data_IF_112817782600
#
_entry.id   IF_112817782600
#
_cell.length_a   1.000
_cell.length_b   1.000
_cell.length_c   1.000
_cell.angle_alpha   90.00
_cell.angle_beta   90.00
_cell.angle_gamma   90.00
#
_symmetry.space_group_name_H-M   'P 1'
#
loop_
_entity.id
_entity.type
_entity.pdbx_description
1 polymer ?
#
# COMPACT_ATOMS: atom_id res chain seq x y z
N UNK A 1 -7.73 -4.64 15.84
CA UNK A 1 -7.51 -5.02 14.77
C UNK A 1 -5.89 -5.50 13.97
N UNK A 2 -5.62 -6.71 13.81
CA UNK A 2 -4.50 -6.50 13.99
C UNK A 2 -3.93 -6.28 12.06
N UNK A 3 -2.42 -5.42 12.24
CA UNK A 3 -2.20 -5.36 10.72
C UNK A 3 -1.39 -6.07 10.17
N UNK A 4 -1.42 -6.25 8.73
CA UNK A 4 -1.52 -7.52 8.12
C UNK A 4 -0.05 -7.09 7.11
N UNK A 5 1.01 -7.50 7.30
CA UNK A 5 2.25 -7.03 6.51
C UNK A 5 2.43 -8.45 5.79
N UNK A 6 2.74 -8.30 4.34
CA UNK A 6 3.38 -9.08 3.11
C UNK A 6 4.63 -8.66 2.72
N UNK A 7 5.51 -8.63 3.03
CA UNK A 7 7.05 -8.27 2.91
C UNK A 7 7.69 -8.96 2.08
N UNK A 8 8.13 -8.33 0.97
CA UNK A 8 9.10 -8.93 -0.23
C UNK A 8 8.26 -9.55 -0.91
N UNK A 9 7.59 -9.58 -1.64
CA UNK A 9 6.74 -9.96 -2.38
C UNK A 9 7.38 -9.72 -3.89
N UNK A 10 7.55 -8.90 -4.11
CA UNK A 10 8.05 -8.52 -5.59
C UNK A 10 9.60 -7.80 -5.51
N UNK A 11 10.43 -8.10 -5.91
CA UNK A 11 11.94 -7.51 -6.43
C UNK A 11 12.15 -7.42 -7.96
N UNK A 12 11.95 -6.33 -8.45
CA UNK A 12 12.55 -5.75 -9.83
C UNK A 12 13.76 -4.90 -10.33
N UNK A 13 15.16 -5.26 -10.61
CA UNK A 13 15.97 -4.30 -10.62
C UNK A 13 16.02 -2.97 -9.19
N UNK A 14 16.83 -4.36 -8.54
CA UNK A 14 16.80 -4.00 -7.11
C UNK A 14 15.92 -3.26 -6.45
N UNK A 15 14.55 -2.51 -6.76
CA UNK A 15 13.46 -2.31 -5.70
C UNK A 15 12.89 -3.63 -5.75
N UNK A 16 12.30 -3.39 -4.36
CA UNK A 16 11.99 -4.15 -3.43
C UNK A 16 10.21 -3.91 -3.09
N UNK A 17 9.39 -4.49 -2.94
CA UNK A 17 7.88 -4.33 -2.97
C UNK A 17 7.27 -4.75 -1.42
N UNK A 18 6.53 -4.26 -0.68
CA UNK A 18 5.81 -4.90 -0.01
C UNK A 18 4.41 -4.69 0.47
N UNK A 19 3.55 -5.05 0.81
CA UNK A 19 2.00 -4.65 0.63
C UNK A 19 1.33 -4.96 2.25
N UNK A 20 0.98 -3.91 2.78
CA UNK A 20 0.25 -3.70 4.53
C UNK A 20 -0.98 -3.45 3.98
N UNK A 21 -1.67 -3.43 4.98
CA UNK A 21 -3.04 -3.56 4.97
C UNK A 21 -4.10 -3.63 6.50
N UNK A 22 -4.94 -3.09 6.94
CA UNK A 22 -5.62 -3.41 8.07
C UNK A 22 -7.31 -2.27 8.17
N UNK A 23 -8.02 -2.54 8.77
CA UNK A 23 -9.39 -1.89 8.92
C UNK A 23 -9.15 -0.46 9.28
N UNK A 24 -9.70 0.23 8.96
CA UNK A 24 -9.51 1.88 9.37
C UNK A 24 -10.62 2.33 8.55
N UNK A 25 -11.61 3.26 9.76
CA UNK A 25 -12.72 3.62 9.06
C UNK A 25 -12.89 5.34 9.17
N UNK A 26 -11.40 5.73 9.66
CA UNK A 26 -11.17 6.90 9.38
C UNK A 26 -9.76 7.63 8.99
N UNK A 27 -9.77 8.36 8.80
CA UNK A 27 -8.12 9.23 8.75
C UNK A 27 -7.48 8.83 9.84
N UNK A 28 -7.87 9.17 11.35
CA UNK A 28 -7.09 9.09 11.97
C UNK A 28 -6.62 7.61 12.42
N UNK A 29 -7.60 6.78 12.26
CA UNK A 29 -7.19 4.99 12.17
C UNK A 29 -6.16 5.40 11.36
N UNK A 30 -6.08 5.52 10.07
CA UNK A 30 -5.16 5.26 8.94
C UNK A 30 -3.85 5.91 9.33
N UNK A 31 -3.98 7.02 10.11
CA UNK A 31 -2.80 7.18 10.75
C UNK A 31 -1.84 6.47 11.68
N UNK A 32 -2.87 5.81 12.33
CA UNK A 32 -2.23 4.65 13.37
C UNK A 32 -1.63 3.69 13.23
N UNK A 33 -2.40 2.94 11.63
CA UNK A 33 -2.49 2.13 11.31
C UNK A 33 -0.57 2.36 10.45
N UNK A 34 -0.71 3.93 10.01
CA UNK A 34 1.22 3.91 9.48
C UNK A 34 2.10 4.18 10.33
N UNK A 35 1.70 4.93 11.38
CA UNK A 35 2.44 4.71 13.16
C UNK A 35 2.63 3.39 13.25
N UNK A 36 2.22 2.08 13.30
CA UNK A 36 2.06 1.09 13.78
C UNK A 36 2.81 0.15 12.64
N UNK A 37 3.17 0.46 11.54
CA UNK A 37 3.77 -0.04 10.35
C UNK A 37 5.17 0.61 10.23
N UNK A 38 5.32 1.93 10.22
CA UNK A 38 6.53 2.44 10.75
C UNK A 38 7.61 2.01 12.02
N UNK A 39 6.23 1.68 13.37
CA UNK A 39 7.70 1.08 14.14
C UNK A 39 8.74 -0.12 13.94
N UNK A 40 8.24 -0.90 12.69
CA UNK A 40 9.43 -1.62 12.17
C UNK A 40 10.16 -0.42 11.15
N UNK A 41 11.21 -0.59 11.29
CA UNK A 41 12.57 0.56 10.97
C UNK A 41 12.59 -0.11 9.91
N UNK A 42 12.34 -1.05 9.50
CA UNK A 42 12.77 -1.16 7.85
C UNK A 42 11.44 -0.19 6.58
N UNK A 43 10.46 -0.43 7.65
CA UNK A 43 8.87 0.62 6.98
C UNK A 43 8.99 1.79 6.64
N UNK A 44 9.55 2.31 8.03
CA UNK A 44 10.26 3.34 8.32
C UNK A 44 11.53 4.05 7.23
N UNK A 45 11.96 3.45 7.22
CA UNK A 45 13.42 3.63 6.11
C UNK A 45 12.83 3.43 4.54
N UNK A 46 11.78 3.21 4.28
CA UNK A 46 11.17 3.07 2.66
C UNK A 46 11.29 4.42 2.10
N UNK A 47 11.29 3.89 0.80
CA UNK A 47 11.26 5.28 0.21
C UNK A 47 10.06 5.77 0.26
N UNK A 48 8.81 4.97 0.03
CA UNK A 48 7.95 4.95 -0.45
C UNK A 48 7.25 4.44 0.12
N UNK A 49 6.06 4.79 1.00
CA UNK A 49 4.86 4.24 1.91
C UNK A 49 3.33 4.60 1.13
N UNK A 50 3.12 4.52 0.06
CA UNK A 50 1.74 4.70 -0.70
C UNK A 50 0.44 3.87 0.02
N UNK A 51 -0.22 5.23 -0.13
CA UNK A 51 -1.31 4.00 0.48
C UNK A 51 -2.55 4.50 -0.34
N UNK A 52 -3.90 3.40 -0.12
CA UNK A 52 -5.04 4.38 0.01
C UNK A 52 -6.27 3.59 1.01
N UNK A 53 -7.44 4.16 0.81
CA UNK A 53 -8.60 3.45 1.61
C UNK A 53 -9.81 4.27 1.16
N UNK A 54 -10.87 3.22 1.38
CA UNK A 54 -12.30 3.84 1.25
C UNK A 54 -12.46 4.42 2.83
N UNK A 55 -13.01 5.24 3.10
CA UNK A 55 -13.38 5.38 4.72
C UNK A 55 -15.07 6.36 4.14
N UNK A 56 -15.90 5.34 5.25
CA UNK A 56 -17.57 6.10 5.23
C UNK A 56 -17.99 6.21 3.70
N UNK A 57 -17.47 5.55 2.97
CA UNK A 57 -17.75 5.88 1.11
C UNK A 57 -17.20 7.12 0.58
N UNK A 58 -15.92 7.32 1.11
CA UNK A 58 -15.17 8.29 0.74
C UNK A 58 -13.72 7.73 0.46
N UNK A 59 -13.23 7.83 -1.06
CA UNK A 59 -11.71 7.36 -1.36
C UNK A 59 -10.84 8.70 -1.18
N UNK A 60 -9.73 8.11 0.26
CA UNK A 60 -8.34 8.90 0.40
C UNK A 60 -7.82 8.27 -0.01
N UNK A 61 -6.26 8.62 -0.53
CA UNK A 61 -5.02 8.16 -0.94
C UNK A 61 -4.04 9.75 -0.13
N UNK A 62 -3.00 8.77 -0.35
CA UNK A 62 -1.52 9.44 -0.45
C UNK A 62 -0.26 8.84 -1.46
N UNK A 63 0.74 9.60 -1.69
CA UNK A 63 1.37 9.04 -2.86
C UNK A 63 2.65 8.81 -2.04
N UNK A 64 3.21 9.31 -0.91
CA UNK A 64 4.12 9.11 -0.41
C UNK A 64 5.62 9.49 -1.59
N UNK A 65 5.31 10.65 -2.52
CA UNK A 65 6.47 10.85 -2.99
C UNK A 65 6.52 9.85 -4.50
N UNK A 66 5.55 8.73 -4.43
CA UNK A 66 5.61 7.78 -5.31
C UNK A 66 4.52 8.20 -6.33
N UNK A 67 4.37 9.39 -7.50
CA UNK A 67 3.37 9.89 -7.96
C UNK A 67 2.48 9.16 -8.95
N UNK A 68 1.23 8.97 -8.38
CA UNK A 68 0.28 8.37 -9.29
C UNK A 68 -0.55 7.26 -8.28
N UNK A 69 0.67 6.36 -7.81
CA UNK A 69 0.44 5.06 -7.19
C UNK A 69 -1.13 4.89 -6.09
N UNK A 70 -0.85 6.13 -5.44
CA UNK A 70 -1.58 6.17 -4.33
C UNK A 70 -2.93 5.70 -5.42
N UNK A 71 -3.70 6.63 -6.59
CA UNK A 71 -4.75 6.34 -7.72
C UNK A 71 -5.10 4.98 -7.90
N UNK A 72 -3.90 4.40 -8.41
CA UNK A 72 -3.76 3.26 -8.95
C UNK A 72 -4.52 2.22 -7.29
N UNK A 73 -4.08 2.47 -6.39
CA UNK A 73 -4.50 1.73 -4.87
C UNK A 73 -5.80 1.81 -4.89
N UNK A 74 -6.39 3.15 -4.55
CA UNK A 74 -7.65 3.59 -4.47
C UNK A 74 -8.44 2.78 -5.86
N UNK A 75 -8.75 3.32 -6.66
CA UNK A 75 -8.97 2.39 -7.99
C UNK A 75 -9.31 0.71 -7.59
N UNK A 76 -8.44 0.36 -7.15
CA UNK A 76 -8.19 -1.16 -6.72
C UNK A 76 -9.45 -1.60 -5.99
N UNK A 77 -9.26 -1.15 -5.15
CA UNK A 77 -9.59 -1.00 -3.78
C UNK A 77 -11.17 -0.73 -3.87
N UNK A 78 -11.95 0.38 -4.64
CA UNK A 78 -13.39 0.56 -5.34
C UNK A 78 -13.48 -0.71 -6.16
N UNK A 79 -13.51 -0.97 -7.04
CA UNK A 79 -13.72 -2.36 -8.11
C UNK A 79 -13.23 -3.32 -7.05
N UNK A 80 -12.81 -3.48 -5.90
CA UNK A 80 -12.64 -4.84 -5.07
C UNK A 80 -13.92 -4.33 -3.88
N UNK A 81 -15.28 -3.32 -4.10
CA UNK A 81 -15.83 -3.15 -2.67
C UNK A 81 -14.81 -3.19 -1.46
N UNK A 82 -13.76 -2.73 -1.32
CA UNK A 82 -13.33 -2.70 -0.11
C UNK A 82 -13.06 -1.66 1.01
N UNK A 83 -14.19 -1.42 1.54
CA UNK A 83 -14.27 -0.28 2.29
C UNK A 83 -14.15 -0.50 3.82
N UNK A 84 -13.60 0.51 4.63
CA UNK A 84 -13.33 0.95 5.82
C UNK A 84 -12.16 -0.14 6.20
N UNK A 85 -11.09 0.13 5.17
CA UNK A 85 -9.74 -0.76 4.87
C UNK A 85 -8.90 0.27 4.42
N UNK A 86 -7.68 0.17 4.87
CA UNK A 86 -6.32 1.01 4.31
C UNK A 86 -5.56 -0.61 3.25
N UNK A 87 -5.07 0.07 2.53
CA UNK A 87 -4.34 -1.13 1.91
C UNK A 87 -2.87 0.25 1.29
N UNK A 88 -1.39 -0.23 1.68
CA UNK A 88 -0.17 0.66 1.98
C UNK A 88 0.82 -0.57 1.04
N UNK A 89 0.98 -0.07 -0.01
CA UNK A 89 2.33 -0.34 -0.94
C UNK A 89 3.53 0.37 -0.18
N UNK A 90 4.32 -0.41 0.25
CA UNK A 90 5.67 -0.02 0.55
C UNK A 90 6.86 -0.40 -0.67
N UNK A 91 6.94 0.67 -0.95
CA UNK A 91 8.56 0.32 -1.95
C UNK A 91 9.91 0.97 -1.21
N UNK A 92 10.73 0.00 -1.32
CA UNK A 92 12.63 0.42 -1.22
C UNK A 92 13.21 0.68 -2.99
N UNK A 93 13.43 2.08 -3.10
CA UNK A 93 14.49 1.83 -4.69
C UNK A 93 15.85 1.51 -4.42
N UNK A 94 15.90 0.81 -5.76
CA UNK A 94 16.77 -0.28 -6.06
C UNK A 94 18.28 0.91 -6.83
N UNK A 95 17.88 2.05 -7.08
CA UNK A 95 19.17 2.80 -7.73
C UNK A 95 18.99 2.95 -9.10
N UNK A 96 17.74 2.04 -9.77
CA UNK A 96 17.23 1.91 -10.89
C UNK A 96 16.15 2.65 -11.15
N UNK A 97 15.63 3.14 -12.57
CA UNK A 97 14.27 3.58 -12.53
C UNK A 97 13.40 2.87 -13.57
N UNK A 98 12.18 2.34 -12.47
CA UNK A 98 11.73 1.43 -13.42
C UNK A 98 10.51 1.69 -14.74
N UNK A 99 10.50 3.21 -14.68
CA UNK A 99 9.76 3.47 -15.79
C UNK A 99 8.11 3.12 -14.95
N UNK A 100 7.11 3.13 -15.77
CA UNK A 100 6.38 2.13 -16.12
C UNK A 100 6.11 0.82 -15.04
N UNK A 101 6.73 0.06 -14.86
CA UNK A 101 6.98 -1.17 -14.12
C UNK A 101 7.03 -0.62 -12.91
N UNK A 102 7.08 0.09 -12.60
CA UNK A 102 6.85 0.56 -11.06
C UNK A 102 5.19 0.46 -10.77
N UNK A 103 4.01 1.01 -11.39
CA UNK A 103 2.68 0.45 -11.43
C UNK A 103 2.02 -0.29 -11.52
N UNK A 104 2.83 -1.47 -12.93
CA UNK A 104 2.68 -2.65 -12.35
C UNK A 104 2.86 -3.45 -11.07
N UNK A 105 3.84 -3.20 -10.66
CA UNK A 105 3.93 -3.95 -9.17
C UNK A 105 3.62 -3.40 -8.26
N UNK A 106 3.00 -2.27 -8.26
CA UNK A 106 1.64 -1.68 -7.65
C UNK A 106 0.76 -2.05 -7.65
N UNK A 107 0.29 -2.29 -9.24
CA UNK A 107 -1.33 -3.16 -9.07
C UNK A 107 -0.78 -4.82 -8.39
N UNK A 108 0.58 -5.45 -8.94
CA UNK A 108 0.21 -6.64 -8.76
C UNK A 108 0.30 -6.75 -6.91
N UNK A 109 1.25 -5.99 -6.11
CA UNK A 109 0.93 -5.93 -5.09
C UNK A 109 -0.07 -5.70 -4.41
N UNK A 110 -1.12 -4.86 -4.59
CA UNK A 110 -2.66 -4.65 -4.17
C UNK A 110 -3.22 -6.17 -4.73
N UNK A 111 -3.29 -6.60 -5.93
CA UNK A 111 -3.72 -7.98 -6.16
C UNK A 111 -3.35 -9.10 -5.11
N UNK A 112 -1.96 -9.19 -4.71
CA UNK A 112 -1.68 -10.17 -3.86
C UNK A 112 -2.40 -9.57 -2.67
N UNK A 113 -2.05 -8.59 -2.04
CA UNK A 113 -2.95 -8.30 -0.50
C UNK A 113 -4.65 -8.63 -0.88
N UNK A 114 -5.67 -8.25 -1.46
CA UNK A 114 -6.49 -8.85 -1.76
C UNK A 114 -6.86 -10.31 -2.46
N UNK A 115 -6.06 -11.10 -2.86
CA UNK A 115 -6.14 -12.40 -2.65
C UNK A 115 -6.06 -13.02 -1.08
N UNK A 116 -5.38 -12.04 -0.31
CA UNK A 116 -5.33 -12.88 1.08
C UNK A 116 -6.19 -12.65 1.86
N UNK A 117 -7.41 -11.75 1.73
CA UNK A 117 -8.70 -10.84 2.53
C UNK A 117 -10.05 -10.97 1.86
N UNK A 118 -10.20 -11.64 0.85
CA UNK A 118 -11.31 -12.33 0.37
C UNK A 118 -10.98 -13.93 -0.01
N UNK A 119 -12.52 -14.23 0.90
CA UNK A 119 -12.36 -15.90 0.76
C UNK A 119 -12.49 -16.51 -1.04
#
# INVERSE_FOLDING_TARGET
MTLRIYDKIISDRGSRYAVSGAPACNRAEVGAVLTELRQNKKFDKATHNTWAAILSGEGVKDDDGESGAGQIILQMLERAGLTDHVVIVTRWYGGKHLGGDRFRHVVDAVRHYLGQVQP
#
